data_IF_686474630886
#
_entry.id   IF_686474630886
#
_cell.length_a   1.000
_cell.length_b   1.000
_cell.length_c   1.000
_cell.angle_alpha   90.00
_cell.angle_beta   90.00
_cell.angle_gamma   90.00
#
_symmetry.space_group_name_H-M   'P 1'
#
loop_
_entity.id
_entity.type
_entity.pdbx_description
1 polymer ?
#
# COMPACT_ATOMS: atom_id res chain seq x y z
N UNK A 1 10.84 20.96 22.75
CA UNK A 1 10.58 19.75 23.17
C UNK A 1 9.92 18.56 22.04
N UNK A 2 8.41 19.21 21.56
CA UNK A 2 7.69 18.13 21.13
C UNK A 2 8.42 17.71 19.58
N UNK A 3 9.13 18.25 18.82
CA UNK A 3 9.95 17.93 17.49
C UNK A 3 10.86 16.77 17.73
N UNK A 4 11.56 16.29 18.96
CA UNK A 4 12.09 15.12 19.29
C UNK A 4 11.31 13.99 19.23
N UNK A 5 10.18 13.97 19.80
CA UNK A 5 9.41 12.76 20.45
C UNK A 5 8.45 12.15 19.02
N UNK A 6 8.43 13.15 18.21
CA UNK A 6 8.06 12.71 16.89
C UNK A 6 8.76 11.96 15.90
N UNK A 7 10.01 12.38 16.00
CA UNK A 7 11.43 11.90 14.67
C UNK A 7 11.79 10.70 16.01
N UNK A 8 11.43 10.61 16.86
CA UNK A 8 11.62 9.21 17.52
C UNK A 8 10.26 8.24 17.64
N UNK A 9 8.98 8.59 17.57
CA UNK A 9 8.10 7.69 17.31
C UNK A 9 7.98 7.13 15.69
N UNK A 10 8.24 8.19 14.47
CA UNK A 10 8.47 7.43 13.30
C UNK A 10 9.79 6.43 12.92
N UNK A 11 10.84 7.19 13.73
CA UNK A 11 12.13 5.96 13.92
C UNK A 11 11.24 4.65 14.55
N UNK A 12 11.32 4.61 15.62
CA UNK A 12 10.65 3.34 15.81
C UNK A 12 9.35 2.74 15.15
N UNK A 13 8.54 3.52 14.48
CA UNK A 13 7.31 2.97 13.90
C UNK A 13 7.59 2.04 12.80
N UNK A 14 9.07 2.89 11.80
CA UNK A 14 9.39 2.20 10.87
C UNK A 14 10.58 1.16 11.57
N UNK A 15 11.32 0.83 12.18
CA UNK A 15 12.32 -0.30 13.19
C UNK A 15 11.38 -1.36 13.70
N UNK A 16 9.31 -0.92 13.39
CA UNK A 16 8.24 -1.92 13.59
C UNK A 16 7.60 -1.96 14.91
N UNK A 17 7.80 -0.96 15.70
CA UNK A 17 7.35 -1.02 17.19
C UNK A 17 5.81 -1.08 16.42
N UNK A 18 5.13 -1.26 17.70
CA UNK A 18 3.28 -0.86 17.55
C UNK A 18 2.82 0.51 18.18
N UNK A 19 2.17 1.05 18.24
CA UNK A 19 1.15 2.11 18.83
C UNK A 19 1.38 2.16 20.18
N UNK A 20 1.23 0.77 20.90
CA UNK A 20 1.26 0.84 22.34
C UNK A 20 2.93 0.77 22.53
N UNK A 21 3.75 0.14 22.28
CA UNK A 21 4.59 -0.25 22.47
C UNK A 21 5.83 1.35 22.34
N UNK A 22 5.65 1.90 21.67
CA UNK A 22 5.80 3.58 21.74
C UNK A 22 5.36 4.43 22.89
N UNK A 23 4.10 3.95 22.77
CA UNK A 23 3.43 5.10 23.59
C UNK A 23 3.94 4.35 25.06
N UNK A 24 4.26 3.19 25.73
CA UNK A 24 4.88 2.89 26.56
C UNK A 24 6.50 3.81 26.64
N UNK A 25 7.07 3.83 25.70
CA UNK A 25 8.20 4.14 25.28
C UNK A 25 8.07 5.90 25.61
N UNK A 26 7.64 6.66 25.21
CA UNK A 26 7.27 7.89 24.81
C UNK A 26 6.37 8.48 26.15
N UNK A 27 5.81 7.59 27.17
CA UNK A 27 4.83 7.97 27.93
C UNK A 27 3.74 8.55 27.36
N UNK A 28 2.80 8.31 25.98
CA UNK A 28 1.92 8.34 25.26
C UNK A 28 0.65 7.69 25.41
N UNK A 29 -0.60 8.19 25.28
CA UNK A 29 -1.56 7.12 24.52
C UNK A 29 -1.13 6.74 23.58
N UNK A 30 -1.58 5.66 23.24
CA UNK A 30 -1.22 4.93 21.52
C UNK A 30 -2.15 5.83 20.74
N UNK A 31 -3.66 6.01 21.05
CA UNK A 31 -3.88 7.12 20.15
C UNK A 31 -3.46 8.56 19.91
N UNK A 32 -2.77 8.99 20.71
CA UNK A 32 -1.89 10.45 20.31
C UNK A 32 -0.68 9.65 19.59
N UNK A 33 0.00 8.90 19.91
CA UNK A 33 1.29 7.93 19.27
C UNK A 33 0.51 7.91 17.40
N UNK A 34 -0.14 7.13 17.82
CA UNK A 34 -0.87 7.27 15.91
C UNK A 34 -1.18 8.48 15.43
N UNK A 35 -1.75 9.22 15.38
CA UNK A 35 -1.98 10.49 15.18
C UNK A 35 -0.95 11.18 15.33
N UNK A 36 0.31 11.67 15.84
CA UNK A 36 1.66 12.13 15.97
C UNK A 36 2.10 11.52 14.65
N UNK A 37 2.40 10.36 15.03
CA UNK A 37 3.18 9.71 13.62
C UNK A 37 2.56 9.91 12.10
N UNK A 38 0.90 9.84 12.01
CA UNK A 38 0.64 9.99 10.79
C UNK A 38 1.00 11.81 10.77
N UNK A 39 0.57 12.64 11.40
CA UNK A 39 0.95 14.33 11.30
C UNK A 39 2.45 14.07 10.80
N UNK A 40 3.17 13.90 11.55
CA UNK A 40 4.75 13.89 11.29
C UNK A 40 4.92 13.45 10.30
N UNK A 41 4.62 12.23 9.34
CA UNK A 41 4.54 11.47 8.30
C UNK A 41 4.29 12.59 7.09
N UNK A 42 3.21 13.04 7.73
CA UNK A 42 1.93 14.02 6.35
C UNK A 42 2.65 15.37 6.43
N UNK A 43 3.72 15.70 7.80
CA UNK A 43 4.58 16.68 7.57
C UNK A 43 5.41 16.99 6.56
N UNK A 44 6.35 15.73 6.58
CA UNK A 44 7.14 15.81 5.90
C UNK A 44 7.09 15.64 4.22
N UNK A 45 5.78 16.07 3.68
CA UNK A 45 5.58 15.50 2.35
C UNK A 45 5.91 13.95 1.70
N UNK A 46 6.36 13.26 2.72
CA UNK A 46 7.28 11.99 2.75
C UNK A 46 6.68 11.04 2.45
N UNK A 47 5.19 10.67 2.85
CA UNK A 47 4.61 9.77 2.32
C UNK A 47 3.31 9.42 2.04
N UNK A 48 3.55 9.45 0.57
CA UNK A 48 2.31 8.97 -0.44
C UNK A 48 1.93 8.16 0.15
N UNK A 49 0.64 7.38 0.07
CA UNK A 49 0.05 6.10 0.32
C UNK A 49 0.97 5.12 -0.58
N UNK A 50 1.98 5.43 -1.41
CA UNK A 50 2.85 4.10 -1.68
C UNK A 50 4.32 4.28 -0.76
N UNK A 51 4.19 5.08 -0.16
CA UNK A 51 5.55 4.52 0.68
C UNK A 51 4.90 3.70 1.35
N UNK A 52 3.66 4.26 2.40
CA UNK A 52 3.21 2.90 3.40
C UNK A 52 3.10 1.81 3.50
N UNK A 53 2.40 1.87 1.84
CA UNK A 53 1.88 0.19 1.18
C UNK A 53 3.21 -0.16 0.73
N UNK A 54 4.30 -0.05 0.12
CA UNK A 54 5.47 -0.76 0.12
C UNK A 54 6.08 -0.85 1.44
N UNK A 55 6.16 -0.38 2.52
CA UNK A 55 6.45 -0.77 3.61
C UNK A 55 5.45 -1.95 4.26
N UNK A 56 4.14 -1.64 4.41
CA UNK A 56 3.65 -2.89 4.72
C UNK A 56 4.08 -4.13 3.96
N UNK A 57 3.40 -3.75 2.89
CA UNK A 57 4.55 -4.90 1.98
C UNK A 57 5.52 -5.56 2.03
N UNK A 58 6.13 -4.70 2.24
CA UNK A 58 8.08 -5.80 3.12
C UNK A 58 7.83 -6.37 4.07
N UNK A 59 6.82 -5.90 5.26
CA UNK A 59 6.36 -6.84 6.32
C UNK A 59 5.60 -7.65 6.11
N UNK A 60 4.89 -7.62 5.13
CA UNK A 60 4.06 -9.29 4.67
C UNK A 60 4.43 -10.14 4.08
N UNK A 61 5.75 -9.91 3.36
CA UNK A 61 7.04 -10.59 2.51
C UNK A 61 7.91 -11.33 3.38
N UNK A 62 8.19 -10.53 4.48
CA UNK A 62 9.06 -11.41 5.70
C UNK A 62 8.25 -12.53 6.45
N UNK A 63 6.84 -11.90 6.94
CA UNK A 63 6.27 -12.65 7.18
C UNK A 63 5.28 -14.40 6.67
N UNK A 64 5.16 -14.28 5.13
CA UNK A 64 4.98 -14.85 4.27
C UNK A 64 6.35 -15.77 4.07
N UNK A 65 7.82 -15.48 4.05
CA UNK A 65 8.85 -15.65 3.95
C UNK A 65 9.17 -17.14 5.12
N UNK A 66 8.98 -16.69 6.46
CA UNK A 66 9.19 -16.80 6.97
C UNK A 66 7.63 -18.12 7.92
N UNK A 67 6.75 -18.53 7.27
CA UNK A 67 5.98 -19.30 7.65
C UNK A 67 5.55 -20.22 6.21
N UNK A 68 6.38 -20.38 4.88
CA UNK A 68 6.24 -20.62 3.57
C UNK A 68 6.55 -21.79 3.74
N UNK A 69 8.03 -22.03 4.32
CA UNK A 69 8.20 -23.95 4.47
C UNK A 69 7.31 -24.81 5.20
N UNK A 70 6.70 -24.17 6.34
CA UNK A 70 5.77 -25.08 6.71
C UNK A 70 4.62 -24.72 6.12
N UNK A 71 4.05 -24.36 5.28
CA UNK A 71 3.12 -24.26 4.77
C UNK A 71 3.12 -25.64 3.73
N UNK A 72 4.51 -25.27 2.71
CA UNK A 72 4.58 -26.20 1.41
C UNK A 72 4.73 -27.62 1.92
N UNK A 73 4.96 -27.59 3.74
CA UNK A 73 5.26 -29.10 3.97
C UNK A 73 3.56 -29.85 4.37
N UNK A 74 2.83 -28.46 4.23
CA UNK A 74 0.95 -29.29 4.91
C UNK A 74 0.76 -29.08 5.69
N UNK A 75 1.72 -27.92 6.53
CA UNK A 75 1.17 -28.11 7.99
C UNK A 75 -0.40 -26.50 7.51
N UNK A 76 -1.58 -27.52 8.16
CA UNK A 76 -2.90 -26.83 7.66
C UNK A 76 -2.46 -25.51 8.18
N UNK A 77 -2.06 -25.21 9.52
CA UNK A 77 -2.45 -23.74 10.34
C UNK A 77 -1.08 -23.15 9.55
N UNK A 78 -0.37 -23.20 9.21
CA UNK A 78 0.83 -22.46 8.15
C UNK A 78 0.26 -21.98 6.75
N UNK A 79 -0.45 -23.21 6.35
CA UNK A 79 -1.51 -22.94 5.03
C UNK A 79 -2.40 -21.62 5.26
N UNK A 80 -2.86 -22.19 6.10
CA UNK A 80 -3.94 -21.07 6.51
C UNK A 80 -3.64 -19.56 6.57
N UNK A 81 -2.48 -19.22 7.79
CA UNK A 81 -1.51 -18.32 7.68
C UNK A 81 -0.99 -17.53 5.95
N UNK A 82 -0.46 -18.59 5.85
CA UNK A 82 0.18 -18.00 4.00
C UNK A 82 -1.23 -17.72 3.21
N UNK A 83 -1.98 -18.19 2.99
CA UNK A 83 -3.09 -18.14 2.20
C UNK A 83 -3.69 -15.96 2.95
N UNK A 84 -4.02 -16.05 3.82
CA UNK A 84 -4.21 -14.90 4.77
C UNK A 84 -3.45 -13.46 4.06
N UNK A 85 -1.96 -13.91 4.26
CA UNK A 85 -0.48 -13.08 4.16
C UNK A 85 -0.88 -12.86 2.28
N UNK A 86 -1.06 -13.83 1.83
CA UNK A 86 -1.08 -13.23 0.43
C UNK A 86 -2.32 -12.50 0.23
N UNK A 87 -3.62 -12.65 0.73
CA UNK A 87 -4.60 -11.97 0.54
C UNK A 87 -4.66 -10.74 0.65
N UNK A 88 -4.12 -10.25 1.82
CA UNK A 88 -3.63 -8.92 2.30
C UNK A 88 -2.21 -8.47 1.52
N UNK A 89 -1.56 -9.36 0.62
CA UNK A 89 -0.63 -8.32 -0.17
C UNK A 89 -1.47 -7.79 -1.31
N UNK A 90 -1.88 -9.15 -2.05
CA UNK A 90 -3.25 -8.74 -2.93
C UNK A 90 -4.18 -7.64 -3.01
N UNK A 91 -4.48 -7.52 -1.74
CA UNK A 91 -5.78 -6.17 -1.24
C UNK A 91 -4.81 -4.75 -1.43
N UNK A 92 -3.42 -4.89 -0.81
CA UNK A 92 -3.01 -3.35 -0.88
C UNK A 92 -2.11 -3.70 -2.32
N UNK A 93 -1.94 -4.03 -2.83
CA UNK A 93 -1.63 -4.56 -4.37
C UNK A 93 -2.86 -3.24 -5.57
N UNK A 94 -3.65 -4.05 -5.29
CA UNK A 94 -5.21 -3.18 -5.87
C UNK A 94 -5.35 -2.30 -5.64
N UNK A 95 -5.27 -1.95 -4.56
CA UNK A 95 -5.34 -0.44 -3.89
C UNK A 95 -4.51 0.26 -4.69
N UNK A 96 -3.47 0.53 -4.78
CA UNK A 96 -1.94 1.04 -5.48
C UNK A 96 -2.38 0.96 -7.27
N UNK A 97 -2.59 0.06 -7.41
CA UNK A 97 -3.10 -0.49 -8.50
C UNK A 97 -4.35 1.01 -9.69
N UNK A 98 -5.33 0.49 -8.67
CA UNK A 98 -6.62 1.38 -8.67
C UNK A 98 -6.43 2.61 -8.89
N UNK A 99 -5.69 3.52 -8.03
CA UNK A 99 -4.93 5.06 -8.23
C UNK A 99 -4.47 5.40 -9.46
N UNK A 100 -4.09 4.32 -10.35
CA UNK A 100 -3.70 4.74 -11.76
C UNK A 100 -5.27 4.94 -12.41
N UNK A 101 -5.20 6.31 -12.93
CA UNK A 101 -6.55 7.05 -13.83
C UNK A 101 -6.37 5.66 -14.68
N UNK A 102 -7.70 4.81 -15.05
CA UNK A 102 -7.88 3.74 -15.48
C UNK A 102 -7.35 4.63 -17.18
N UNK A 103 -6.29 3.54 -18.17
CA UNK A 103 -6.37 3.74 -19.50
C UNK A 103 -7.78 4.33 -19.73
N UNK A 104 -7.59 5.16 -20.22
CA UNK A 104 -8.84 5.93 -20.96
C UNK A 104 -8.97 4.85 -21.97
N UNK A 105 -10.32 3.56 -21.84
CA UNK A 105 -10.79 2.83 -23.09
C UNK A 105 -11.54 3.93 -23.75
N UNK A 106 -10.79 4.38 -24.95
CA UNK A 106 -11.18 5.21 -26.15
C UNK A 106 -12.49 4.29 -26.25
N UNK A 107 -13.77 5.31 -26.08
CA UNK A 107 -14.41 4.56 -25.99
C UNK A 107 -14.89 3.98 -27.47
N UNK A 108 -15.86 2.99 -27.63
CA UNK A 108 -15.72 1.97 -28.75
C UNK A 108 -16.17 2.90 -29.52
N UNK A 109 -17.32 3.70 -29.52
CA UNK A 109 -17.63 4.85 -29.86
C UNK A 109 -16.70 6.19 -30.67
N UNK A 110 -16.44 6.55 -30.02
CA UNK A 110 -15.14 7.22 -30.69
C UNK A 110 -14.35 6.73 -31.56
N UNK A 111 -13.89 5.30 -31.28
CA UNK A 111 -13.01 4.81 -32.69
C UNK A 111 -14.18 4.42 -33.59
N UNK A 112 -15.12 4.16 -33.85
CA UNK A 112 -16.28 4.16 -34.72
C UNK A 112 -16.47 5.26 -35.07
N UNK A 113 -16.27 6.42 -34.76
CA UNK A 113 -16.34 8.06 -35.30
C UNK A 113 -14.79 8.26 -36.04
N UNK A 114 -13.82 7.90 -35.11
CA UNK A 114 -12.44 8.19 -36.38
C UNK A 114 -12.24 6.99 -37.92
N UNK A 115 -12.94 5.90 -37.36
CA UNK A 115 -12.78 4.88 -38.76
C UNK A 115 -13.70 5.01 -39.41
N UNK A 116 -14.87 5.75 -39.32
CA UNK A 116 -15.57 6.42 -40.02
C UNK A 116 -15.57 7.67 -41.22
N UNK A 117 -15.15 8.91 -40.34
CA UNK A 117 -13.90 9.54 -41.05
C UNK A 117 -12.62 9.68 -41.84
N UNK A 118 -12.20 8.43 -41.46
CA UNK A 118 -10.81 8.20 -42.30
C UNK A 118 -11.66 7.61 -43.88
N UNK A 119 -12.70 6.89 -43.65
CA UNK A 119 -13.08 6.29 -45.02
C UNK A 119 -14.19 7.11 -45.72
N UNK A 120 -14.61 8.56 -45.36
CA UNK A 120 -15.41 9.33 -45.83
C UNK A 120 -14.16 10.42 -46.75
N UNK A 121 -12.86 10.68 -46.02
CA UNK A 121 -11.59 11.51 -46.36
C UNK A 121 -10.97 10.65 -48.12
N UNK A 122 -10.92 9.19 -47.79
CA UNK A 122 -10.51 8.93 -48.77
C UNK A 122 -11.28 8.56 -49.78
N UNK A 123 -13.00 8.73 -50.11
CA UNK A 123 -14.08 8.25 -50.96
C UNK A 123 -14.00 10.32 -51.72
N UNK A 124 -13.25 11.23 -51.08
CA UNK A 124 -13.26 12.32 -51.97
C UNK A 124 -12.57 13.02 -52.24
N UNK A 125 -11.14 12.20 -52.14
CA UNK A 125 -9.84 12.17 -52.75
C UNK A 125 -9.82 11.46 -54.06
#
# INVERSE_FOLDING_TARGET
>A
MKANNNQRAVAMRLAGASYPQIGDTLGLDSEVVESMVANHLASLNCESGQVKAELDLARLDGLLTGVWRSATKGDNTAVGHALKIIGQRADILARLDSNTPAPEHAKIGDIISSVKNQNKQESEA
#
